data_IF_796972680311
#
_entry.id   IF_796972680311
#
_cell.length_a   1.000
_cell.length_b   1.000
_cell.length_c   1.000
_cell.angle_alpha   90.00
_cell.angle_beta   90.00
_cell.angle_gamma   90.00
#
_symmetry.space_group_name_H-M   'P 1'
#
loop_
_entity.id
_entity.type
_entity.pdbx_description
1 polymer ?
#
# COMPACT_ATOMS: atom_id res chain seq x y z
N UNK A 1 -14.72 14.15 -26.66
CA UNK A 1 -14.13 15.03 -25.82
C UNK A 1 -14.84 14.70 -23.97
N UNK A 2 -16.40 13.83 -23.93
CA UNK A 2 -16.79 13.93 -22.58
C UNK A 2 -16.04 12.37 -21.94
N UNK A 3 -15.16 11.73 -22.84
CA UNK A 3 -14.87 10.59 -21.99
C UNK A 3 -13.99 10.47 -20.99
N UNK A 4 -13.10 11.54 -20.94
CA UNK A 4 -12.29 11.57 -19.75
C UNK A 4 -12.75 12.19 -18.37
N UNK A 5 -13.86 13.15 -18.85
CA UNK A 5 -14.19 13.73 -17.46
C UNK A 5 -15.07 12.72 -16.38
N UNK A 6 -16.13 11.54 -17.11
CA UNK A 6 -16.12 10.36 -16.64
C UNK A 6 -14.89 9.93 -15.82
N UNK A 7 -14.08 9.53 -15.93
CA UNK A 7 -13.05 9.14 -15.17
C UNK A 7 -12.32 9.84 -13.81
N UNK A 8 -12.77 11.14 -14.18
CA UNK A 8 -12.63 11.69 -12.59
C UNK A 8 -13.44 11.17 -11.45
N UNK A 9 -12.76 11.00 -10.40
CA UNK A 9 -13.49 10.87 -9.05
C UNK A 9 -14.05 12.57 -8.53
N UNK A 10 -15.24 12.98 -8.18
CA UNK A 10 -15.52 13.97 -7.92
C UNK A 10 -14.70 14.27 -6.61
N UNK A 11 -14.14 15.65 -6.17
CA UNK A 11 -13.78 16.66 -4.53
C UNK A 11 -15.10 16.26 -3.92
N UNK A 12 -15.12 15.74 -2.48
CA UNK A 12 -16.22 15.84 -1.89
C UNK A 12 -15.83 16.63 -0.45
N UNK A 13 -14.75 17.86 -0.15
CA UNK A 13 -14.03 18.26 0.62
C UNK A 13 -12.74 18.33 0.84
N UNK A 14 -11.92 18.75 0.59
CA UNK A 14 -10.63 18.52 0.05
C UNK A 14 -9.85 17.35 0.43
N UNK A 15 -11.25 16.23 -0.47
CA UNK A 15 -10.38 14.76 -0.68
C UNK A 15 -9.44 14.61 -1.46
N UNK A 16 -8.50 15.26 -2.13
CA UNK A 16 -7.44 15.06 -3.08
C UNK A 16 -7.12 14.04 -3.37
N UNK A 17 -6.33 13.55 -1.95
CA UNK A 17 -5.36 12.86 -1.36
C UNK A 17 -6.48 11.37 -1.70
N UNK A 18 -7.68 11.14 -1.54
CA UNK A 18 -8.10 10.35 -1.70
C UNK A 18 -8.61 9.68 -2.95
N UNK A 19 -8.79 10.83 -3.52
CA UNK A 19 -9.23 10.70 -5.36
C UNK A 19 -7.25 9.95 -6.10
N UNK A 20 -6.64 10.84 -5.56
CA UNK A 20 -4.94 10.38 -5.82
C UNK A 20 -4.72 9.16 -5.67
N UNK A 21 -4.67 8.58 -4.57
CA UNK A 21 -4.72 7.47 -3.96
C UNK A 21 -5.15 6.78 -4.79
N UNK A 22 -6.75 6.39 -4.92
CA UNK A 22 -7.66 5.78 -5.45
C UNK A 22 -7.46 5.50 -7.42
N UNK A 23 -7.03 6.54 -7.50
CA UNK A 23 -6.76 6.42 -8.88
C UNK A 23 -5.20 5.64 -9.42
N UNK A 24 -4.49 6.03 -8.50
CA UNK A 24 -3.11 5.15 -8.33
C UNK A 24 -3.45 3.16 -8.05
N UNK A 25 -4.07 3.15 -7.28
CA UNK A 25 -4.70 1.43 -6.96
C UNK A 25 -5.40 1.55 -7.93
N UNK A 26 -6.12 1.66 -8.66
CA UNK A 26 -6.90 1.51 -9.77
C UNK A 26 -6.44 1.36 -11.10
N UNK A 27 -4.64 1.84 -11.24
CA UNK A 27 -4.04 1.87 -12.43
C UNK A 27 -3.16 -0.09 -12.04
N UNK A 28 -3.41 -0.20 -11.21
CA UNK A 28 -2.21 -1.47 -10.70
C UNK A 28 -3.79 -2.52 -11.49
N UNK A 29 -2.97 -3.09 -12.48
CA UNK A 29 -4.51 -3.70 -13.11
C UNK A 29 -4.37 -5.41 -12.55
N UNK A 30 -3.17 -5.85 -11.88
CA UNK A 30 -2.97 -6.62 -11.35
C UNK A 30 -3.97 -7.20 -9.90
N UNK A 31 -3.85 -6.27 -9.18
CA UNK A 31 -4.43 -5.76 -8.17
C UNK A 31 -5.62 -5.74 -8.06
N UNK A 32 -6.53 -5.04 -9.17
CA UNK A 32 -7.86 -5.03 -9.42
C UNK A 32 -8.54 -6.21 -10.12
N UNK A 33 -7.41 -7.36 -10.61
CA UNK A 33 -7.97 -8.77 -11.12
C UNK A 33 -7.77 -9.64 -10.14
N UNK A 34 -7.07 -9.19 -9.46
CA UNK A 34 -6.79 -10.25 -7.51
C UNK A 34 -8.19 -10.15 -7.01
N UNK A 35 -8.53 -8.67 -6.59
CA UNK A 35 -9.77 -8.52 -6.02
C UNK A 35 -11.12 -8.90 -6.77
N UNK A 36 -11.43 -8.65 -7.82
CA UNK A 36 -12.38 -9.25 -8.48
C UNK A 36 -12.68 -11.16 -8.63
N UNK A 37 -10.91 -11.46 -9.01
CA UNK A 37 -11.20 -13.03 -8.95
C UNK A 37 -11.68 -13.77 -7.53
N UNK A 38 -11.77 -12.93 -6.36
CA UNK A 38 -12.20 -13.47 -4.53
C UNK A 38 -13.67 -12.78 -4.50
N UNK A 39 -14.35 -12.14 -5.72
CA UNK A 39 -15.97 -11.81 -5.75
C UNK A 39 -16.86 -12.62 -4.60
N UNK A 40 -16.74 -13.93 -5.36
CA UNK A 40 -17.33 -14.99 -4.43
C UNK A 40 -16.94 -14.81 -3.38
N UNK A 41 -15.95 -15.16 -2.61
CA UNK A 41 -15.52 -15.18 -1.13
C UNK A 41 -16.25 -13.70 -0.32
N UNK A 42 -16.19 -12.76 -1.18
CA UNK A 42 -16.32 -11.21 -0.10
C UNK A 42 -17.68 -10.67 -0.62
N UNK A 43 -18.46 -11.19 -2.06
CA UNK A 43 -19.69 -9.94 -1.96
C UNK A 43 -20.79 -10.38 -0.81
N UNK A 44 -21.16 -11.42 -0.95
CA UNK A 44 -22.48 -11.57 0.39
C UNK A 44 -21.55 -12.07 1.93
N UNK A 45 -20.04 -11.78 2.06
CA UNK A 45 -20.00 -11.57 3.43
C UNK A 45 -20.50 -10.13 3.92
N UNK A 46 -20.45 -9.61 5.50
CA UNK A 46 -21.19 -8.83 5.85
C UNK A 46 -20.27 -7.71 6.13
N UNK A 47 -19.10 -8.40 6.38
CA UNK A 47 -17.54 -7.48 7.19
C UNK A 47 -16.70 -6.90 6.18
N UNK A 48 -17.14 -7.06 5.25
CA UNK A 48 -16.55 -6.83 3.70
C UNK A 48 -16.68 -5.49 2.90
N UNK A 49 -17.41 -4.81 3.75
CA UNK A 49 -17.46 -3.53 3.40
C UNK A 49 -16.77 -2.42 2.32
N UNK A 50 -15.71 -2.10 3.29
CA UNK A 50 -14.51 -1.68 1.69
C UNK A 50 -13.86 -2.04 1.22
N UNK A 51 -13.90 -3.67 0.82
CA UNK A 51 -13.74 -4.09 -0.52
C UNK A 51 -14.81 -3.92 -1.25
N UNK A 52 -16.22 -4.29 -0.86
CA UNK A 52 -16.91 -4.11 -1.91
C UNK A 52 -17.26 -2.58 -2.32
N UNK A 53 -17.14 -1.42 -1.39
CA UNK A 53 -17.20 -0.07 -2.03
C UNK A 53 -15.73 0.12 -2.63
N UNK A 54 -14.65 -0.39 -2.52
CA UNK A 54 -13.90 -0.51 -3.51
C UNK A 54 -13.91 -1.03 -4.43
N UNK A 55 -14.48 -2.00 -5.21
CA UNK A 55 -14.75 -2.76 -6.09
C UNK A 55 -15.79 -1.86 -6.96
N UNK A 56 -17.10 -1.48 -6.26
CA UNK A 56 -18.02 -0.59 -6.61
C UNK A 56 -17.35 0.70 -7.57
N UNK A 57 -16.55 1.59 -6.73
CA UNK A 57 -15.40 2.74 -7.06
C UNK A 57 -14.60 2.48 -7.92
N UNK A 58 -14.14 1.06 -8.41
CA UNK A 58 -13.72 0.72 -9.67
C UNK A 58 -14.60 0.75 -10.68
N UNK A 59 -15.66 -0.32 -10.53
CA UNK A 59 -16.47 -0.30 -11.68
C UNK A 59 -17.30 0.90 -11.93
N UNK A 60 -17.51 1.73 -11.08
CA UNK A 60 -18.13 3.26 -11.43
C UNK A 60 -17.10 3.74 -11.68
N UNK A 61 -15.81 3.72 -12.25
CA UNK A 61 -14.84 4.34 -12.52
C UNK A 61 -14.88 5.14 -13.74
N UNK A 62 -15.61 4.42 -15.36
CA UNK A 62 -15.66 4.36 -16.51
C UNK A 62 -16.92 5.14 -16.33
N UNK A 63 -18.29 5.57 -15.48
CA UNK A 63 -19.46 5.57 -15.90
C UNK A 63 -19.22 7.34 -15.16
N UNK A 64 -20.15 8.00 -15.83
CA UNK A 64 -20.50 8.97 -15.82
C UNK A 64 -21.76 9.99 -14.35
N UNK A 65 -21.85 9.02 -14.00
CA UNK A 65 -23.08 8.73 -12.55
C UNK A 65 -21.90 9.53 -11.62
N UNK A 66 -22.42 10.86 -11.06
CA UNK A 66 -21.32 11.36 -10.53
C UNK A 66 -21.65 11.19 -9.13
N UNK A 67 -23.39 11.68 -8.65
CA UNK A 67 -24.35 11.26 -7.59
C UNK A 67 -23.69 9.93 -6.84
N UNK A 68 -24.06 8.87 -7.89
CA UNK A 68 -23.37 7.01 -7.28
C UNK A 68 -21.56 7.48 -7.04
N UNK A 69 -21.01 8.13 -7.25
CA UNK A 69 -19.62 8.25 -7.18
C UNK A 69 -19.39 8.87 -6.02
N UNK A 70 -20.25 10.05 -5.74
CA UNK A 70 -20.08 11.26 -4.40
C UNK A 70 -20.98 10.00 -3.27
N UNK A 71 -21.52 9.32 -3.55
CA UNK A 71 -21.95 8.34 -2.20
C UNK A 71 -21.67 7.01 -2.16
N UNK A 72 -20.29 6.58 -2.84
CA UNK A 72 -19.26 5.57 -2.93
C UNK A 72 -18.47 5.89 -1.89
N UNK A 73 -17.86 7.19 -2.79
CA UNK A 73 -16.42 8.18 -1.80
C UNK A 73 -16.62 8.37 -0.56
N UNK A 74 -18.07 9.20 -0.23
CA UNK A 74 -18.32 9.47 0.98
C UNK A 74 -18.89 8.19 2.17
N UNK A 75 -18.72 6.94 1.12
CA UNK A 75 -19.02 5.64 2.12
C UNK A 75 -17.63 4.75 2.45
N UNK A 76 -16.70 5.36 1.68
CA UNK A 76 -15.19 5.04 2.00
C UNK A 76 -14.74 5.76 2.50
N UNK A 77 -15.31 7.32 2.79
CA UNK A 77 -14.35 7.86 3.88
C UNK A 77 -14.98 7.87 5.41
N UNK A 78 -16.22 7.84 5.01
CA UNK A 78 -17.08 6.81 6.71
C UNK A 78 -16.07 5.75 7.32
N UNK A 79 -16.21 4.50 6.28
CA UNK A 79 -15.47 3.44 6.40
C UNK A 79 -14.11 3.40 7.18
N UNK A 80 -13.52 4.39 6.48
CA UNK A 80 -12.02 4.76 6.96
C UNK A 80 -11.93 5.72 8.44
N UNK A 81 -13.06 6.67 8.68
CA UNK A 81 -13.30 7.05 9.95
C UNK A 81 -13.85 6.35 11.07
N UNK A 82 -14.16 5.78 10.56
CA UNK A 82 -14.64 4.95 11.75
C UNK A 82 -13.54 4.57 13.08
N UNK A 83 -12.51 3.53 12.40
CA UNK A 83 -10.99 3.19 13.46
C UNK A 83 -10.08 4.62 12.91
N UNK A 84 -10.02 5.46 12.20
CA UNK A 84 -8.87 6.89 12.06
C UNK A 84 -9.58 8.00 12.12
N UNK A 85 -9.75 8.65 13.67
CA UNK A 85 -10.22 9.87 13.33
C UNK A 85 -10.46 11.75 12.51
N UNK A 86 -9.03 10.99 12.48
CA UNK A 86 -8.42 12.29 11.70
C UNK A 86 -8.78 12.44 9.92
N UNK A 87 -9.47 11.30 9.55
CA UNK A 87 -10.39 11.13 7.87
C UNK A 87 -11.80 12.03 8.13
N UNK A 88 -12.14 12.40 9.44
CA UNK A 88 -13.48 12.32 9.73
C UNK A 88 -13.80 13.93 9.20
N UNK A 89 -12.99 14.61 9.68
CA UNK A 89 -13.37 16.35 9.10
C UNK A 89 -12.73 16.67 7.48
N UNK A 90 -13.15 17.50 7.44
CA UNK A 90 -13.33 17.99 5.80
C UNK A 90 -11.91 18.70 5.65
N UNK A 91 -10.86 18.70 6.15
CA UNK A 91 -9.20 18.41 6.32
C UNK A 91 -8.58 17.81 4.88
N UNK A 92 -7.35 18.55 4.71
CA UNK A 92 -6.45 18.21 3.98
C UNK A 92 -5.74 16.98 4.49
N UNK A 93 -5.58 15.75 4.36
CA UNK A 93 -4.21 14.77 5.07
C UNK A 93 -3.68 14.46 3.86
N UNK A 94 -2.44 13.93 4.73
CA UNK A 94 -1.63 13.20 3.66
C UNK A 94 -1.98 11.69 2.91
N UNK A 95 -1.51 11.45 1.30
CA UNK A 95 -2.20 10.29 1.14
C UNK A 95 -1.52 9.40 1.05
N UNK A 96 -0.22 9.53 1.36
CA UNK A 96 0.63 8.12 1.64
C UNK A 96 0.22 7.28 3.34
N UNK A 97 -0.15 8.64 4.36
CA UNK A 97 -1.36 7.75 5.30
C UNK A 97 -2.49 7.68 5.66
N UNK A 98 -3.64 8.34 4.50
CA UNK A 98 -4.51 7.73 3.78
C UNK A 98 -4.60 6.07 3.10
N UNK A 99 -3.18 5.93 2.39
CA UNK A 99 -3.29 5.20 1.56
C UNK A 99 -2.46 3.47 2.36
N UNK A 100 -1.70 4.55 3.73
CA UNK A 100 -1.51 3.17 4.28
C UNK A 100 -2.60 2.61 5.38
N UNK A 101 -3.01 3.55 5.63
CA UNK A 101 -4.63 3.04 6.79
C UNK A 101 -5.82 1.80 5.68
N UNK A 102 -5.55 2.71 4.20
CA UNK A 102 -6.87 2.16 3.78
C UNK A 102 -5.93 0.48 3.02
N UNK A 103 -4.78 -0.11 2.83
CA UNK A 103 -4.15 -1.55 2.73
C UNK A 103 -4.63 -1.72 3.79
N UNK A 104 -4.37 -1.69 4.89
CA UNK A 104 -4.23 -2.02 6.58
C UNK A 104 -5.63 -2.33 6.78
N UNK A 105 -6.60 -1.69 6.62
CA UNK A 105 -8.37 -2.21 6.66
C UNK A 105 -8.93 -3.00 5.62
N UNK A 106 -8.34 -3.53 4.23
CA UNK A 106 -8.43 -3.70 3.23
C UNK A 106 -7.51 -5.30 3.59
N UNK A 107 -6.54 -5.38 4.32
CA UNK A 107 -5.81 -6.37 4.57
C UNK A 107 -6.69 -7.28 6.17
N UNK A 108 -7.36 -6.43 6.77
CA UNK A 108 -8.19 -7.01 7.92
C UNK A 108 -9.33 -7.87 7.52
N UNK A 109 -10.44 -7.26 6.88
CA UNK A 109 -11.28 -7.67 6.17
C UNK A 109 -11.04 -8.99 4.98
N UNK A 110 -10.21 -8.79 4.36
CA UNK A 110 -9.61 -10.35 3.86
C UNK A 110 -9.12 -11.35 5.11
N UNK A 111 -8.12 -11.21 5.87
CA UNK A 111 -7.71 -11.86 6.95
C UNK A 111 -8.86 -12.44 7.62
N UNK A 112 -9.96 -11.82 7.94
CA UNK A 112 -11.18 -12.26 8.58
C UNK A 112 -11.92 -13.02 7.58
N UNK A 113 -11.77 -12.85 6.27
CA UNK A 113 -12.49 -13.65 5.17
C UNK A 113 -11.85 -15.13 5.22
N UNK A 114 -10.16 -15.24 5.36
CA UNK A 114 -9.58 -16.80 5.37
C UNK A 114 -10.40 -17.36 6.43
N UNK A 115 -10.47 -16.74 7.39
CA UNK A 115 -10.66 -17.82 8.59
C UNK A 115 -12.28 -18.00 8.69
N UNK A 116 -13.05 -17.69 7.77
CA UNK A 116 -14.53 -17.82 7.83
C UNK A 116 -14.84 -18.81 6.58
N UNK A 117 -14.38 -19.28 5.49
CA UNK A 117 -15.01 -19.57 4.58
C UNK A 117 -14.47 -21.44 4.70
N UNK A 118 -15.04 -22.14 4.76
CA UNK A 118 -14.50 -23.52 5.07
C UNK A 118 -14.40 -24.42 3.86
N UNK A 119 -14.70 -24.22 2.41
CA UNK A 119 -14.51 -24.40 1.12
C UNK A 119 -13.60 -24.59 0.38
N UNK A 120 -13.11 -22.62 0.35
CA UNK A 120 -12.41 -22.53 -0.84
C UNK A 120 -11.21 -21.59 0.21
N UNK A 121 -10.05 -21.50 0.27
CA UNK A 121 -9.22 -20.72 0.76
C UNK A 121 -9.21 -19.57 0.01
N UNK A 122 -9.60 -18.36 0.83
CA UNK A 122 -9.59 -16.94 0.28
C UNK A 122 -8.19 -16.64 0.33
N UNK A 123 -8.03 -15.98 -0.65
CA UNK A 123 -6.42 -15.36 -0.99
C UNK A 123 -6.12 -13.74 -0.58
N UNK A 124 -6.30 -13.12 0.48
CA UNK A 124 -5.73 -11.88 0.98
C UNK A 124 -5.25 -10.87 -0.33
N UNK A 125 -6.19 -10.50 -0.93
CA UNK A 125 -5.42 -9.22 -1.96
C UNK A 125 -3.78 -8.40 -1.38
N UNK A 126 -4.46 -7.98 -0.33
CA UNK A 126 -3.49 -7.06 0.12
C UNK A 126 -1.82 -8.26 0.45
N UNK A 127 -2.05 -9.08 0.77
CA UNK A 127 -0.91 -9.79 1.01
C UNK A 127 -0.35 -9.95 -0.02
N UNK A 128 -0.91 -11.01 -0.78
CA UNK A 128 -0.48 -11.06 -1.96
C UNK A 128 0.08 -9.96 -3.63
N UNK A 129 -0.42 -8.82 -2.76
CA UNK A 129 -0.04 -7.57 -3.52
C UNK A 129 1.37 -6.67 -3.39
N UNK A 130 0.73 -6.71 -1.87
CA UNK A 130 1.62 -5.28 -1.26
C UNK A 130 2.80 -6.07 -0.09
N UNK A 131 2.61 -7.12 0.38
CA UNK A 131 3.00 -7.51 1.08
C UNK A 131 4.99 -8.35 0.38
N UNK A 132 5.66 -7.96 0.79
CA UNK A 132 7.30 -8.34 0.62
C UNK A 132 8.26 -8.72 2.25
N UNK A 133 9.09 -9.66 2.11
CA UNK A 133 10.10 -9.65 2.81
C UNK A 133 11.60 -9.20 2.86
N UNK A 134 11.71 -8.33 4.05
CA UNK A 134 12.84 -7.52 3.46
C UNK A 134 14.20 -8.63 4.10
N UNK A 135 15.15 -9.27 3.33
CA UNK A 135 16.08 -10.26 3.81
C UNK A 135 17.20 -9.90 4.42
N UNK A 136 17.75 -8.45 3.60
CA UNK A 136 19.28 -7.88 3.96
C UNK A 136 18.71 -6.53 3.62
N UNK A 137 19.24 -5.64 4.26
CA UNK A 137 19.68 -4.11 3.89
C UNK A 137 21.07 -4.05 3.92
N UNK A 138 21.81 -3.74 2.43
CA UNK A 138 23.25 -3.36 2.46
C UNK A 138 23.15 -1.27 2.33
N UNK A 139 23.89 -1.02 3.31
CA UNK A 139 24.23 -0.01 3.28
C UNK A 139 24.97 0.36 2.84
N UNK A 140 25.50 1.25 1.28
CA UNK A 140 26.70 1.86 0.76
C UNK A 140 26.97 3.22 1.16
N UNK A 141 27.98 4.07 1.75
CA UNK A 141 28.04 5.21 1.92
C UNK A 141 27.99 5.59 0.46
N UNK A 142 27.75 5.39 -0.20
CA UNK A 142 27.54 5.81 -1.98
C UNK A 142 26.31 4.99 -2.70
N UNK A 143 25.68 3.94 -2.23
CA UNK A 143 24.47 3.63 -2.81
C UNK A 143 23.43 2.55 -1.69
N UNK A 144 22.28 2.87 -1.36
CA UNK A 144 21.25 2.15 -1.00
C UNK A 144 21.04 0.87 -1.99
N UNK A 145 21.43 0.19 -1.52
CA UNK A 145 21.12 -1.35 -2.40
C UNK A 145 19.40 -2.08 -1.52
N UNK A 146 18.43 -2.27 -1.76
CA UNK A 146 17.14 -2.71 -1.25
C UNK A 146 17.05 -4.37 -2.29
N UNK A 147 17.09 -5.42 -1.14
CA UNK A 147 16.65 -6.57 -1.85
C UNK A 147 15.15 -7.07 -1.46
N UNK A 148 14.65 -7.58 -2.45
CA UNK A 148 13.32 -7.52 -2.02
C UNK A 148 12.90 -8.90 -2.12
N UNK A 149 12.20 -9.78 -1.63
CA UNK A 149 11.18 -11.13 -2.09
C UNK A 149 10.20 -10.97 -1.95
N UNK A 150 9.47 -11.03 -3.10
CA UNK A 150 8.11 -11.04 -3.21
C UNK A 150 7.71 -13.25 -2.79
N UNK A 151 6.51 -13.18 -2.13
CA UNK A 151 5.77 -14.52 -1.77
C UNK A 151 4.69 -14.81 -2.58
N UNK A 152 4.60 -15.51 -3.60
CA UNK A 152 3.21 -15.90 -4.01
C UNK A 152 2.55 -17.36 -3.37
N UNK A 153 1.58 -16.96 -2.90
CA UNK A 153 0.76 -18.10 -2.16
C UNK A 153 -0.16 -18.85 -3.85
N UNK A 154 1.15 -19.71 -4.00
CA UNK A 154 0.09 -20.61 -5.06
C UNK A 154 0.67 -22.04 -4.17
N UNK A 155 -0.53 -22.83 -4.50
CA UNK A 155 -0.30 -24.87 -4.08
C UNK A 155 1.01 -25.34 -4.73
N UNK A 156 1.68 -24.87 -5.26
CA UNK A 156 3.12 -25.00 -5.95
C UNK A 156 3.84 -24.09 -5.54
N UNK A 157 4.98 -24.05 -4.66
CA UNK A 157 6.26 -22.66 -3.87
C UNK A 157 6.68 -22.64 -5.38
N UNK A 158 6.01 -21.55 -6.32
CA UNK A 158 7.18 -20.77 -7.55
C UNK A 158 7.48 -19.98 -6.74
N UNK A 159 9.28 -19.49 -6.54
CA UNK A 159 9.96 -18.66 -5.92
C UNK A 159 9.83 -17.37 -7.04
N UNK A 160 9.27 -16.22 -7.37
CA UNK A 160 9.54 -15.34 -7.97
C UNK A 160 10.36 -13.98 -7.45
N UNK A 161 12.00 -14.04 -8.08
CA UNK A 161 12.76 -13.37 -7.64
C UNK A 161 12.48 -12.18 -8.70
N UNK A 162 12.19 -10.84 -7.98
CA UNK A 162 12.12 -9.60 -8.36
C UNK A 162 13.00 -8.95 -7.96
N UNK A 163 14.35 -8.46 -8.65
CA UNK A 163 15.66 -7.58 -8.02
C UNK A 163 14.65 -5.96 -8.67
N UNK A 164 14.70 -5.58 -7.06
CA UNK A 164 13.96 -3.92 -7.86
C UNK A 164 15.42 -3.21 -7.41
N UNK A 165 16.55 -2.81 -8.42
CA UNK A 165 17.07 -2.01 -8.54
C UNK A 165 16.55 -0.16 -8.37
N UNK A 166 17.25 0.03 -7.23
CA UNK A 166 16.50 1.50 -7.03
C UNK A 166 18.19 2.33 -6.68
N UNK A 167 18.01 3.36 -7.85
CA UNK A 167 18.68 4.13 -8.89
C UNK A 167 19.35 5.18 -7.77
N UNK A 168 21.00 5.53 -7.09
CA UNK A 168 21.19 6.03 -6.11
C UNK A 168 20.86 8.06 -6.44
N UNK A 169 20.12 7.94 -7.14
CA UNK A 169 19.52 9.22 -7.35
C UNK A 169 18.04 9.56 -6.45
N UNK A 170 17.27 8.87 -6.02
CA UNK A 170 16.11 8.75 -4.51
C UNK A 170 17.31 8.67 -3.29
N UNK A 171 17.65 9.94 -3.11
CA UNK A 171 18.30 10.19 -1.86
C UNK A 171 16.98 10.15 -1.06
N UNK A 172 16.51 9.38 -0.54
CA UNK A 172 14.98 9.49 0.88
C UNK A 172 16.22 10.31 1.71
N UNK A 173 16.07 11.70 2.06
CA UNK A 173 16.49 12.01 2.68
C UNK A 173 16.37 11.82 4.29
N UNK A 174 17.07 11.13 4.98
CA UNK A 174 17.37 10.68 6.54
C UNK A 174 17.15 11.63 6.86
N UNK A 175 16.06 12.34 7.47
CA UNK A 175 15.85 13.07 8.66
C UNK A 175 16.66 12.88 9.90
N UNK A 176 17.79 13.71 9.81
CA UNK A 176 19.22 13.09 10.55
C UNK A 176 18.48 13.01 12.43
N UNK A 177 18.81 11.72 12.68
CA UNK A 177 19.42 11.61 14.03
C UNK A 177 20.45 12.17 14.22
N UNK A 178 20.77 13.33 14.48
CA UNK A 178 21.97 14.17 14.83
C UNK A 178 22.41 13.75 16.32
N UNK A 179 23.92 12.54 15.33
CA UNK A 179 24.97 12.58 16.54
C UNK A 179 25.66 13.33 16.49
N UNK A 180 25.16 13.92 17.97
CA UNK A 180 26.05 14.94 18.73
C UNK A 180 27.27 14.22 18.70
N UNK A 181 28.49 14.40 18.31
CA UNK A 181 29.78 13.82 18.31
C UNK A 181 29.95 14.30 19.55
N UNK A 182 30.62 14.00 20.31
CA UNK A 182 31.58 13.91 21.36
C UNK A 182 33.21 14.32 20.60
N UNK A 183 34.31 15.21 21.10
CA UNK A 183 35.20 15.42 20.57
C UNK A 183 36.20 14.34 21.57
N UNK A 184 36.94 13.99 20.18
CA UNK A 184 38.24 13.12 20.92
C UNK A 184 38.46 11.74 19.92
N UNK A 185 37.69 11.42 19.54
CA UNK A 185 38.17 10.14 18.39
C UNK A 185 38.54 10.62 17.01
N UNK A 186 40.44 9.65 17.05
CA UNK A 186 40.64 9.58 16.06
C UNK A 186 39.83 9.36 14.44
N UNK A 187 39.73 10.16 13.19
CA UNK A 187 39.14 9.56 12.37
C UNK A 187 39.85 8.73 11.56
N UNK A 188 38.69 7.82 11.06
CA UNK A 188 39.08 6.55 10.89
C UNK A 188 39.84 6.60 9.52
N UNK A 189 40.51 5.90 8.88
CA UNK A 189 41.02 6.04 7.68
C UNK A 189 39.67 5.20 6.99
N UNK A 190 39.89 6.08 5.93
CA UNK A 190 38.83 5.57 4.17
C UNK A 190 39.70 4.20 3.88
N UNK A 191 39.45 2.93 3.58
CA UNK A 191 40.28 1.99 3.27
C UNK A 191 38.91 1.50 2.36
N UNK A 192 38.96 1.39 1.17
CA UNK A 192 38.03 0.84 -0.28
C UNK A 192 36.86 -0.05 0.55
N UNK A 193 35.91 0.62 0.40
CA UNK A 193 34.50 -0.23 0.20
C UNK A 193 34.10 -1.34 1.54
N UNK A 194 33.80 -0.63 2.48
CA UNK A 194 33.06 -1.84 3.46
C UNK A 194 31.55 -1.37 3.42
N UNK A 195 30.76 -2.62 2.88
CA UNK A 195 29.44 -3.08 3.08
C UNK A 195 29.07 -3.40 4.15
N UNK A 196 27.86 -2.81 5.21
CA UNK A 196 27.62 -3.45 6.15
C UNK A 196 26.07 -3.78 6.00
N UNK A 197 26.68 -5.18 6.32
CA UNK A 197 25.10 -6.13 6.49
C UNK A 197 24.46 -6.45 7.79
N UNK A 198 23.49 -5.37 7.82
CA UNK A 198 22.47 -5.75 9.05
C UNK A 198 21.45 -6.53 8.71
N UNK A 199 21.25 -8.04 9.25
CA UNK A 199 20.46 -9.19 9.58
C UNK A 199 19.18 -8.60 10.20
N UNK A 200 18.16 -7.60 9.61
CA UNK A 200 16.59 -7.54 10.74
C UNK A 200 15.86 -7.85 9.89
N UNK A 201 15.08 -9.21 10.26
CA UNK A 201 14.10 -9.82 9.47
C UNK A 201 12.75 -8.81 9.92
N UNK A 202 11.82 -8.06 8.97
CA UNK A 202 11.16 -7.28 9.18
C UNK A 202 10.30 -7.52 7.85
N UNK A 203 9.11 -8.25 8.15
CA UNK A 203 7.98 -8.30 7.55
C UNK A 203 7.53 -7.07 7.18
N UNK A 204 7.62 -5.91 5.84
CA UNK A 204 7.21 -4.98 5.67
C UNK A 204 5.82 -4.80 4.90
N UNK A 205 4.98 -4.13 5.54
CA UNK A 205 3.87 -3.79 4.44
C UNK A 205 4.54 -2.26 3.96
N UNK A 206 4.09 -1.58 2.35
CA UNK A 206 4.54 -0.72 1.85
C UNK A 206 4.22 0.86 2.63
N UNK A 207 4.35 0.60 4.42
CA UNK A 207 4.39 1.64 4.70
C UNK A 207 5.03 2.01 5.76
N UNK A 208 6.71 1.15 5.53
CA UNK A 208 7.73 1.57 6.14
C UNK A 208 9.09 2.55 6.00
N UNK A 209 8.65 3.87 6.09
CA UNK A 209 9.66 5.00 6.79
C UNK A 209 9.41 6.00 6.93
N UNK A 210 9.36 6.35 8.34
CA UNK A 210 8.39 7.14 8.52
C UNK A 210 7.22 7.60 8.54
#
# INVERSE_FOLDING_TARGET
>A
MCSFLCHRFPNIGNTCYMNATLQSLFSLQVFIKDIRREESCWKSNLTTHLLKCLADLHSTRTSCNRERKISLLKTLKRSIAKNYSDFCGEEQQDAHEFLSVLLSQLKEEGVSLRTRVGLHPYTCTIEANFEFELLSTRTCLRVLVVQLKRFSVNSRGVKLHNRLHISPQLCLQAHSRANVRRPGMPKPHLTQGDCYETSHTTRGCCSLYR
#
